data_IF_912622653312
#
_entry.id   IF_912622653312
#
_cell.length_a   1.000
_cell.length_b   1.000
_cell.length_c   1.000
_cell.angle_alpha   90.00
_cell.angle_beta   90.00
_cell.angle_gamma   90.00
#
_symmetry.space_group_name_H-M   'P 1'
#
loop_
_entity.id
_entity.type
_entity.pdbx_description
1 polymer ?
#
# COMPACT_ATOMS: atom_id res chain seq x y z
N UNK A 1 13.05 7.92 18.83
CA UNK A 1 12.15 7.15 18.49
C UNK A 1 10.95 8.14 19.01
N UNK A 2 10.07 7.79 18.27
CA UNK A 2 8.57 8.24 18.73
C UNK A 2 7.96 7.50 19.48
N UNK A 3 6.69 7.41 19.86
CA UNK A 3 5.76 6.19 20.58
C UNK A 3 4.34 6.24 20.26
N UNK A 4 4.04 7.03 19.13
CA UNK A 4 2.51 6.74 18.03
C UNK A 4 2.18 5.75 18.03
N UNK A 5 3.00 4.21 17.48
CA UNK A 5 2.81 3.21 17.70
C UNK A 5 3.36 2.16 18.83
N UNK A 6 3.73 2.55 20.02
CA UNK A 6 4.38 1.64 20.82
C UNK A 6 3.41 0.70 21.17
N UNK A 7 4.42 -0.38 21.36
CA UNK A 7 3.41 -1.67 21.39
C UNK A 7 2.44 -2.35 20.05
N UNK A 8 2.07 -1.50 19.51
CA UNK A 8 1.43 -1.81 18.14
C UNK A 8 2.27 -3.23 17.35
N UNK A 9 1.25 -4.14 16.76
CA UNK A 9 1.85 -5.43 15.72
C UNK A 9 1.66 -4.58 14.33
N UNK A 10 2.45 -4.81 13.89
CA UNK A 10 2.29 -3.96 12.09
C UNK A 10 2.77 -5.39 11.26
N UNK A 11 1.73 -6.04 10.24
CA UNK A 11 2.20 -6.35 8.19
C UNK A 11 2.08 -4.93 7.69
N UNK A 12 3.31 -5.06 6.78
CA UNK A 12 3.34 -4.17 5.84
C UNK A 12 3.85 -5.11 4.23
N UNK A 13 2.97 -5.35 3.58
CA UNK A 13 3.00 -5.99 2.15
C UNK A 13 4.11 -5.15 0.80
N UNK A 14 5.12 -5.47 0.67
CA UNK A 14 5.98 -4.90 -0.39
C UNK A 14 6.38 -4.36 0.30
N UNK A 15 7.62 -4.67 1.17
CA UNK A 15 8.07 -3.50 2.20
C UNK A 15 9.70 -3.70 1.61
N UNK A 16 9.85 -3.92 0.50
CA UNK A 16 11.25 -3.92 0.19
C UNK A 16 11.95 -2.68 -0.75
N UNK A 17 11.21 -2.24 -0.54
CA UNK A 17 11.06 -1.11 -1.63
C UNK A 17 9.85 0.08 -1.27
N UNK A 18 10.37 1.07 -1.76
CA UNK A 18 9.54 2.54 -2.28
C UNK A 18 8.57 2.80 -0.97
N UNK A 19 7.27 2.78 -1.40
CA UNK A 19 6.55 3.12 0.08
C UNK A 19 6.29 2.29 1.05
N UNK A 20 6.29 0.71 0.36
CA UNK A 20 6.33 -0.37 1.54
C UNK A 20 7.29 -0.43 2.50
N UNK A 21 8.56 -0.06 2.23
CA UNK A 21 9.85 0.28 2.87
C UNK A 21 9.79 1.49 3.59
N UNK A 22 9.09 2.54 3.23
CA UNK A 22 9.73 3.93 3.59
C UNK A 22 8.25 4.28 5.49
N UNK A 23 7.55 3.17 4.74
CA UNK A 23 6.46 3.27 5.86
C UNK A 23 6.81 1.67 6.83
N UNK A 24 7.96 0.98 6.24
CA UNK A 24 7.94 0.01 7.19
C UNK A 24 9.10 0.81 8.90
N UNK A 25 9.48 1.40 7.54
CA UNK A 25 10.76 2.15 8.48
C UNK A 25 10.15 3.45 9.90
N UNK A 26 9.33 4.21 9.38
CA UNK A 26 8.65 4.96 9.75
C UNK A 26 7.85 4.67 10.95
N UNK A 27 7.03 3.41 10.80
CA UNK A 27 6.08 2.60 11.92
C UNK A 27 7.34 2.13 12.81
N UNK A 28 8.29 1.40 12.45
CA UNK A 28 9.22 1.16 13.40
C UNK A 28 9.62 2.03 14.22
N UNK A 29 9.83 3.25 13.85
CA UNK A 29 11.04 4.48 14.11
C UNK A 29 9.87 5.34 15.48
N UNK A 30 8.26 4.37 14.90
CA UNK A 30 7.62 4.80 16.25
C UNK A 30 7.09 4.32 16.98
N UNK A 31 7.78 3.20 17.26
CA UNK A 31 7.63 1.96 18.27
C UNK A 31 6.91 1.17 17.69
N UNK A 32 6.47 0.75 16.86
CA UNK A 32 5.73 -0.98 16.37
C UNK A 32 7.03 -1.99 16.00
N UNK A 33 6.53 -2.97 16.53
CA UNK A 33 6.88 -4.28 15.20
C UNK A 33 6.74 -4.24 14.80
N UNK A 34 7.56 -4.20 13.80
CA UNK A 34 6.61 -4.60 11.88
C UNK A 34 7.36 -5.50 11.24
N UNK A 35 5.83 -6.34 11.09
CA UNK A 35 6.51 -7.84 9.72
C UNK A 35 6.55 -6.94 8.36
N UNK A 36 7.80 -6.99 8.36
CA UNK A 36 8.19 -6.49 6.38
C UNK A 36 8.32 -7.61 5.81
N UNK A 37 7.26 -7.51 4.73
CA UNK A 37 7.36 -8.71 4.12
C UNK A 37 7.33 -8.35 2.53
N UNK A 38 7.74 -9.43 2.03
CA UNK A 38 7.89 -9.13 0.17
C UNK A 38 8.40 -10.31 -0.14
N UNK A 39 7.83 -10.56 -1.47
CA UNK A 39 8.03 -11.41 -2.78
C UNK A 39 9.54 -12.08 -2.83
N UNK A 40 10.64 -11.10 -2.81
CA UNK A 40 11.85 -11.24 -3.26
C UNK A 40 12.76 -10.40 -1.20
N UNK A 41 12.78 -11.65 -1.13
CA UNK A 41 13.97 -11.54 -0.24
C UNK A 41 15.10 -10.26 -0.12
N UNK A 42 15.91 -10.15 -0.80
CA UNK A 42 17.10 -9.81 -1.22
C UNK A 42 16.62 -8.07 -0.71
N UNK A 43 15.29 -7.40 -1.70
CA UNK A 43 15.22 -6.31 -1.18
C UNK A 43 15.07 -5.71 0.22
N UNK A 44 14.67 -6.74 1.42
CA UNK A 44 14.39 -6.51 2.69
C UNK A 44 15.59 -6.59 3.24
N UNK A 45 17.10 -7.31 2.66
CA UNK A 45 18.56 -7.07 3.41
C UNK A 45 18.69 -5.88 3.96
N UNK A 46 18.18 -4.66 3.18
CA UNK A 46 18.36 -3.37 3.91
C UNK A 46 17.53 -2.92 5.22
N UNK A 47 16.24 -3.59 5.32
CA UNK A 47 16.16 -3.67 6.81
C UNK A 47 16.49 -4.40 7.69
N UNK A 48 17.53 -5.41 7.62
CA UNK A 48 17.76 -6.31 8.47
C UNK A 48 18.94 -5.64 9.92
N UNK A 49 18.29 -6.25 10.69
CA UNK A 49 18.82 -5.50 11.81
C UNK A 49 18.64 -4.11 12.43
N UNK A 50 17.07 -3.74 11.44
CA UNK A 50 16.76 -2.18 12.04
C UNK A 50 15.89 -2.73 13.48
N UNK A 51 16.02 -2.33 14.38
CA UNK A 51 15.10 -1.80 15.42
C UNK A 51 13.71 -1.97 15.46
N UNK A 52 12.85 -3.08 15.89
CA UNK A 52 11.65 -3.33 15.94
C UNK A 52 11.10 -3.93 14.23
N UNK A 53 12.26 -4.15 13.41
CA UNK A 53 12.01 -4.67 12.40
C UNK A 53 11.77 -6.26 12.39
N UNK A 54 11.40 -7.16 11.42
CA UNK A 54 11.49 -8.70 11.15
C UNK A 54 11.07 -8.96 9.80
N UNK A 55 12.14 -9.34 9.16
CA UNK A 55 11.87 -9.53 7.30
C UNK A 55 11.43 -11.02 7.15
N UNK A 56 10.27 -11.10 6.33
CA UNK A 56 9.64 -12.10 6.47
C UNK A 56 9.14 -12.10 4.48
N UNK A 57 9.84 -13.60 4.18
CA UNK A 57 9.58 -13.34 2.32
C UNK A 57 7.53 -13.76 2.37
N UNK A 58 7.12 -13.07 2.08
CA UNK A 58 5.18 -13.85 1.28
C UNK A 58 5.14 -13.14 0.14
N UNK A 59 4.41 -13.79 -0.91
CA UNK A 59 4.54 -14.12 -2.04
C UNK A 59 2.32 -13.86 -1.37
N UNK A 60 1.92 -12.27 -1.99
CA UNK A 60 0.91 -12.30 -2.01
C UNK A 60 -0.25 -12.54 -2.87
N UNK A 61 0.13 -13.21 -3.89
CA UNK A 61 -0.43 -14.03 -4.77
C UNK A 61 -0.65 -15.72 -4.37
N UNK A 62 0.34 -15.95 -3.28
CA UNK A 62 0.01 -17.48 -2.58
C UNK A 62 -0.69 -18.07 -1.68
N UNK A 63 -2.07 -18.28 -1.87
CA UNK A 63 -3.48 -18.15 -0.70
C UNK A 63 -2.53 -18.85 0.56
N UNK A 64 -1.70 -20.25 0.49
CA UNK A 64 -1.25 -21.13 1.15
C UNK A 64 -0.33 -20.48 2.43
N UNK A 65 0.52 -19.52 1.41
CA UNK A 65 2.18 -18.48 2.55
C UNK A 65 0.91 -16.93 3.19
N UNK A 66 0.05 -17.38 2.64
CA UNK A 66 -0.85 -15.65 2.93
C UNK A 66 -1.27 -16.36 4.59
N UNK A 67 -1.63 -17.47 4.60
CA UNK A 67 -2.22 -18.10 5.52
C UNK A 67 -1.74 -18.40 6.41
N UNK A 68 -0.53 -19.17 6.28
CA UNK A 68 1.13 -19.89 7.20
C UNK A 68 1.45 -18.03 7.94
N UNK A 69 1.39 -17.30 6.88
CA UNK A 69 2.09 -16.31 7.46
C UNK A 69 1.48 -15.83 8.79
N UNK A 70 0.32 -15.69 7.99
CA UNK A 70 -1.08 -14.71 9.43
C UNK A 70 -1.17 -15.85 10.59
N UNK A 71 -0.99 -17.01 10.15
CA UNK A 71 -1.16 -17.83 11.36
C UNK A 71 -0.39 -18.02 12.47
N UNK A 72 1.18 -17.14 12.07
CA UNK A 72 2.54 -17.69 12.50
C UNK A 72 2.97 -16.22 13.20
N UNK A 73 2.10 -15.14 12.90
CA UNK A 73 2.34 -13.77 13.53
C UNK A 73 1.83 -13.64 15.03
N UNK A 74 1.64 -12.59 15.70
CA UNK A 74 1.06 -12.51 16.79
C UNK A 74 -0.31 -11.44 16.10
N UNK A 75 -1.33 -11.28 16.74
CA UNK A 75 -2.74 -10.80 16.19
C UNK A 75 -2.23 -9.21 15.71
N UNK A 76 -2.66 -8.79 14.45
CA UNK A 76 -2.19 -7.40 14.42
C UNK A 76 -2.83 -6.40 14.62
N UNK A 77 -2.57 -4.94 15.18
CA UNK A 77 -3.17 -3.97 15.14
C UNK A 77 -3.44 -2.78 14.11
N UNK A 78 -2.25 -3.05 12.75
CA UNK A 78 -2.00 -2.75 11.56
C UNK A 78 -1.86 -4.03 10.78
N UNK A 79 -2.25 -3.41 9.28
CA UNK A 79 -2.45 -4.18 8.41
C UNK A 79 -1.91 -2.91 7.57
N UNK A 80 -0.86 -3.00 6.68
CA UNK A 80 -0.62 -2.10 5.52
C UNK A 80 -0.34 -2.64 4.48
N UNK A 81 -1.42 -2.89 2.98
CA UNK A 81 -1.12 -3.23 2.07
C UNK A 81 -0.89 -2.89 1.07
N UNK A 82 0.50 -2.84 0.58
CA UNK A 82 1.31 -2.28 0.05
C UNK A 82 1.71 -2.77 -1.59
N UNK A 83 1.21 -4.01 -1.69
CA UNK A 83 1.86 -4.55 -2.53
C UNK A 83 0.96 -4.19 -3.98
N UNK A 84 1.52 -4.05 -5.05
CA UNK A 84 0.88 -3.43 -6.41
C UNK A 84 1.44 -3.46 -7.27
N UNK A 85 0.73 -3.57 -8.47
CA UNK A 85 1.70 -3.02 -9.81
C UNK A 85 0.28 -2.26 -10.52
N UNK A 86 1.70 -1.53 -11.57
CA UNK A 86 0.94 -0.07 -12.54
C UNK A 86 1.48 -0.97 -13.56
N UNK A 87 0.11 -1.38 -14.35
CA UNK A 87 -0.07 -1.54 -15.97
C UNK A 87 -0.32 -0.15 -16.80
N UNK A 88 0.63 -0.57 -17.77
CA UNK A 88 0.36 1.07 -18.74
C UNK A 88 -0.10 0.47 -19.96
N UNK A 89 -0.82 0.93 -20.28
CA UNK A 89 -2.14 0.76 -21.76
C UNK A 89 -3.50 1.39 -21.59
N UNK A 90 -3.92 1.38 -22.58
CA UNK A 90 -5.28 1.66 -23.11
C UNK A 90 -6.13 1.05 -23.16
N UNK A 91 -7.56 0.77 -23.36
CA UNK A 91 -8.39 -0.33 -22.82
C UNK A 91 -7.97 -0.92 -24.28
N UNK A 92 -7.65 -0.65 -25.05
CA UNK A 92 -7.46 -1.27 -26.65
C UNK A 92 -6.22 -2.07 -26.49
N UNK A 93 -5.16 -1.57 -25.74
CA UNK A 93 -4.06 -2.47 -25.48
C UNK A 93 -3.88 -3.78 -24.53
N UNK A 94 -4.74 -3.38 -23.48
CA UNK A 94 -4.68 -4.24 -22.49
C UNK A 94 -5.41 -5.60 -22.75
N UNK A 95 -4.63 -6.78 -22.72
CA UNK A 95 -4.95 -8.07 -23.09
C UNK A 95 -5.09 -8.65 -21.72
N UNK A 96 -6.14 -9.95 -21.99
CA UNK A 96 -6.80 -10.41 -20.76
C UNK A 96 -5.29 -10.99 -19.59
N UNK A 97 -4.49 -11.33 -20.01
CA UNK A 97 -3.52 -11.98 -19.03
C UNK A 97 -2.89 -10.60 -18.35
N UNK A 98 -3.15 -9.21 -18.82
CA UNK A 98 -2.56 -7.92 -17.90
C UNK A 98 -3.84 -7.27 -17.12
N UNK A 99 -4.48 -7.82 -17.33
CA UNK A 99 -6.29 -7.71 -16.78
C UNK A 99 -5.94 -8.50 -15.23
N UNK A 100 -6.09 -9.76 -15.94
CA UNK A 100 -6.13 -10.77 -14.46
C UNK A 100 -4.91 -11.00 -13.86
N UNK A 101 -3.10 -10.59 -14.46
CA UNK A 101 -2.53 -10.11 -13.40
C UNK A 101 -2.64 -8.83 -12.34
N UNK A 102 -3.10 -8.00 -13.05
CA UNK A 102 -3.74 -6.41 -12.10
C UNK A 102 -4.70 -6.52 -11.15
N UNK A 103 -5.49 -7.50 -11.29
CA UNK A 103 -6.93 -7.67 -10.73
C UNK A 103 -6.26 -8.82 -9.49
N UNK A 104 -5.37 -10.03 -9.82
CA UNK A 104 -5.12 -10.88 -8.82
C UNK A 104 -4.46 -10.02 -7.82
N UNK A 105 -3.12 -8.92 -8.37
CA UNK A 105 -2.00 -8.44 -7.15
C UNK A 105 -2.92 -7.20 -6.97
N UNK A 106 -3.48 -6.22 -7.04
CA UNK A 106 -3.72 -5.31 -6.82
C UNK A 106 -4.72 -5.76 -5.96
N UNK A 107 -5.95 -6.43 -6.20
CA UNK A 107 -7.43 -6.45 -5.66
C UNK A 107 -7.55 -7.53 -5.17
N UNK A 108 -7.03 -8.55 -5.54
CA UNK A 108 -7.44 -10.25 -5.12
C UNK A 108 -6.52 -10.24 -3.96
N UNK A 109 -4.79 -10.24 -4.23
CA UNK A 109 -3.93 -10.07 -2.92
C UNK A 109 -4.75 -9.27 -1.75
N UNK A 110 -5.04 -7.94 -1.76
CA UNK A 110 -4.93 -7.46 -0.41
C UNK A 110 -6.56 -7.62 0.08
N UNK A 111 -7.60 -8.44 -0.89
CA UNK A 111 -9.11 -8.73 -0.12
C UNK A 111 -8.41 -10.15 0.33
N UNK A 112 -7.33 -11.33 -0.14
CA UNK A 112 -6.79 -12.31 0.86
C UNK A 112 -6.07 -12.23 2.22
N UNK A 113 -5.19 -11.12 1.97
CA UNK A 113 -4.49 -10.69 3.36
C UNK A 113 -5.44 -10.36 4.64
N UNK A 114 -6.50 -9.47 3.67
CA UNK A 114 -7.42 -8.77 4.84
C UNK A 114 -8.08 -9.84 5.25
N UNK A 115 -9.03 -10.82 4.60
CA UNK A 115 -9.99 -11.88 5.03
C UNK A 115 -8.99 -12.98 6.13
N UNK A 116 -7.69 -13.31 5.85
CA UNK A 116 -6.56 -13.77 6.46
C UNK A 116 -6.27 -13.02 8.24
N UNK A 117 -6.79 -11.66 8.60
CA UNK A 117 -6.00 -11.05 9.17
C UNK A 117 -7.10 -10.69 9.86
N UNK A 118 -8.30 -10.21 9.54
CA UNK A 118 -9.36 -9.64 10.26
C UNK A 118 -9.85 -10.53 11.31
N UNK A 119 -10.17 -11.96 11.42
CA UNK A 119 -10.62 -12.70 12.30
C UNK A 119 -10.25 -12.35 13.55
N UNK A 120 -8.53 -12.43 13.55
CA UNK A 120 -7.70 -12.08 14.63
C UNK A 120 -7.81 -10.76 15.14
N UNK A 121 -7.69 -9.77 14.21
CA UNK A 121 -7.64 -8.20 14.62
C UNK A 121 -9.22 -8.16 15.46
N UNK A 122 -9.93 -8.54 14.71
CA UNK A 122 -11.58 -8.38 15.36
C UNK A 122 -11.20 -8.97 16.92
N UNK A 123 -10.86 -10.28 17.19
CA UNK A 123 -10.76 -10.78 18.64
C UNK A 123 -9.93 -10.25 19.66
N UNK A 124 -9.12 -9.70 18.49
CA UNK A 124 -8.01 -8.95 19.60
C UNK A 124 -8.59 -7.61 20.02
N UNK A 125 -9.71 -6.79 19.67
CA UNK A 125 -10.19 -6.04 20.13
C UNK A 125 -10.08 -4.85 18.72
N UNK A 126 -10.00 -4.67 17.63
CA UNK A 126 -9.58 -4.25 17.01
C UNK A 126 -8.63 -3.82 15.96
N UNK A 127 -8.26 -2.68 15.18
CA UNK A 127 -6.92 -2.37 14.37
C UNK A 127 -7.43 -1.30 13.47
N UNK A 128 -6.43 -1.18 12.44
CA UNK A 128 -6.16 -0.16 11.32
C UNK A 128 -5.82 -1.14 10.16
N UNK A 129 -6.67 -1.65 9.17
CA UNK A 129 -6.04 -1.78 7.94
C UNK A 129 -6.34 -0.18 6.85
N UNK A 130 -5.02 -0.31 6.56
CA UNK A 130 -4.49 0.60 5.41
C UNK A 130 -4.30 0.09 3.98
N UNK A 131 -4.91 0.19 2.83
CA UNK A 131 -4.84 -0.36 1.59
C UNK A 131 -4.40 0.52 0.55
N UNK A 132 -3.03 0.30 -0.17
CA UNK A 132 -2.60 1.26 -1.29
C UNK A 132 -3.38 1.70 -2.40
N UNK A 133 -4.09 2.63 -2.36
CA UNK A 133 -4.92 2.64 -3.80
C UNK A 133 -4.39 3.60 -4.51
N UNK A 134 -4.86 4.87 -5.00
CA UNK A 134 -3.85 5.89 -6.05
C UNK A 134 -5.04 6.80 -6.28
N UNK A 135 -4.71 8.09 -6.62
CA UNK A 135 -5.65 8.86 -7.44
C UNK A 135 -6.17 8.89 -8.62
N UNK A 136 -5.24 7.69 -9.40
CA UNK A 136 -5.74 7.00 -10.42
C UNK A 136 -6.60 6.25 -10.16
N UNK A 137 -7.88 6.15 -10.75
CA UNK A 137 -9.41 5.31 -10.87
C UNK A 137 -10.56 6.10 -10.24
N UNK A 138 -11.18 5.91 -8.92
CA UNK A 138 -12.38 6.73 -9.30
C UNK A 138 -12.27 8.03 -8.47
N UNK A 139 -11.27 8.42 -8.10
CA UNK A 139 -10.84 9.93 -8.32
C UNK A 139 -10.72 11.30 -9.47
N UNK A 140 -9.54 10.52 -10.21
CA UNK A 140 -9.07 10.97 -11.47
C UNK A 140 -8.87 9.88 -12.37
N UNK A 141 -9.61 9.97 -13.67
CA UNK A 141 -9.04 8.85 -14.99
C UNK A 141 -7.19 10.07 -15.09
N UNK A 142 -6.26 8.69 -15.80
CA UNK A 142 -5.31 8.99 -16.12
C UNK A 142 -4.71 8.23 -17.35
N UNK A 143 -4.45 9.38 -18.50
CA UNK A 143 -4.62 8.49 -19.66
C UNK A 143 -3.33 6.77 -19.82
N UNK A 144 -3.45 6.19 -20.47
CA UNK A 144 -2.39 4.84 -20.17
C UNK A 144 -2.64 4.07 -19.19
N UNK A 145 -3.64 4.27 -18.37
CA UNK A 145 -4.23 3.19 -17.11
C UNK A 145 -5.27 2.61 -17.12
N UNK A 146 -5.89 2.05 -17.96
CA UNK A 146 -6.67 1.61 -17.56
C UNK A 146 -7.54 0.71 -16.52
N UNK A 147 -6.65 -0.49 -16.93
CA UNK A 147 -6.87 -1.49 -16.00
C UNK A 147 -6.10 -1.46 -14.87
N UNK A 148 -4.85 -0.38 -14.73
CA UNK A 148 -4.50 0.10 -13.23
C UNK A 148 -5.69 1.02 -12.62
N UNK A 149 -6.16 1.90 -13.46
CA UNK A 149 -7.27 2.99 -12.42
C UNK A 149 -8.53 1.98 -12.06
N UNK A 150 -8.97 0.65 -12.91
CA UNK A 150 -9.89 -0.18 -12.58
C UNK A 150 -9.97 -0.70 -11.31
N UNK A 151 -8.06 -1.51 -11.05
CA UNK A 151 -8.00 -1.95 -10.04
C UNK A 151 -7.82 -1.23 -8.96
N UNK A 152 -7.40 0.59 -9.01
CA UNK A 152 -7.15 0.97 -7.73
C UNK A 152 -8.91 1.67 -7.33
N UNK A 153 -10.11 1.89 -8.08
CA UNK A 153 -11.01 2.21 -7.59
C UNK A 153 -11.49 0.76 -7.22
N UNK A 154 -11.19 -0.26 -7.73
CA UNK A 154 -11.84 -1.28 -6.45
C UNK A 154 -11.59 -1.52 -5.50
N UNK A 155 -10.15 -1.19 -5.40
CA UNK A 155 -9.39 -0.72 -3.92
C UNK A 155 -10.19 -0.12 -2.95
N UNK A 156 -10.56 1.37 -3.49
CA UNK A 156 -11.55 2.36 -2.60
C UNK A 156 -12.58 1.79 -2.02
N UNK A 157 -13.64 1.00 -3.22
CA UNK A 157 -14.46 0.40 -2.71
C UNK A 157 -14.52 -0.78 -1.55
N UNK A 158 -13.52 -1.89 -1.90
CA UNK A 158 -12.96 -2.60 -0.81
C UNK A 158 -12.84 -2.15 0.35
N UNK A 159 -12.21 -0.91 0.52
CA UNK A 159 -11.69 0.03 1.53
C UNK A 159 -12.95 0.08 2.21
N UNK A 160 -13.73 0.38 1.59
CA UNK A 160 -15.23 1.04 2.01
C UNK A 160 -15.69 0.38 2.90
N UNK A 161 -15.88 -0.62 2.37
CA UNK A 161 -16.76 -2.10 2.67
C UNK A 161 -16.50 -2.37 3.55
N UNK A 162 -15.04 -3.16 3.67
CA UNK A 162 -14.13 -3.25 4.70
C UNK A 162 -14.59 -2.62 6.09
N UNK A 163 -14.38 -1.28 6.05
CA UNK A 163 -15.18 -0.17 6.80
C UNK A 163 -16.50 -0.48 7.68
N UNK A 164 -17.00 -0.13 7.21
CA UNK A 164 -19.13 -0.43 7.17
C UNK A 164 -18.99 -1.76 8.17
N UNK A 165 -18.57 -2.78 7.21
CA UNK A 165 -18.85 -3.99 7.75
C UNK A 165 -18.21 -4.15 9.41
N UNK A 166 -17.13 -3.84 9.51
CA UNK A 166 -16.36 -4.32 10.92
C UNK A 166 -16.18 -2.87 11.68
N UNK A 167 -16.57 -1.45 11.40
CA UNK A 167 -16.29 -0.47 12.26
C UNK A 167 -16.96 -0.73 13.97
N UNK A 168 -18.15 -1.39 13.98
CA UNK A 168 -18.62 -2.09 14.99
C UNK A 168 -17.76 -3.23 15.93
N UNK A 169 -16.62 -3.96 15.37
CA UNK A 169 -15.30 -4.56 15.33
C UNK A 169 -14.27 -3.86 16.18
N UNK A 170 -14.35 -2.67 16.26
CA UNK A 170 -12.92 -1.65 16.29
C UNK A 170 -12.40 -1.48 15.31
N UNK A 171 -12.34 -2.27 14.18
CA UNK A 171 -11.55 -2.13 12.67
C UNK A 171 -12.35 -0.84 12.00
N UNK A 172 -10.85 0.08 11.60
CA UNK A 172 -10.71 0.81 10.75
C UNK A 172 -10.44 0.35 9.31
N UNK A 173 -10.72 0.96 8.39
CA UNK A 173 -9.82 0.36 6.83
C UNK A 173 -9.90 1.86 6.16
N UNK A 174 -8.95 2.42 5.89
CA UNK A 174 -8.75 3.40 4.98
C UNK A 174 -7.75 3.49 3.61
N UNK A 175 -8.30 4.25 3.15
CA UNK A 175 -7.46 3.98 1.45
C UNK A 175 -5.94 4.88 1.41
N UNK A 176 -5.35 4.86 1.26
CA UNK A 176 -3.62 5.74 0.46
C UNK A 176 -3.86 6.36 -0.49
N UNK A 177 -3.96 7.65 -1.44
CA UNK A 177 -4.58 7.52 -2.62
C UNK A 177 -3.23 8.51 -2.98
N UNK A 178 -1.72 8.33 -3.10
CA UNK A 178 -0.92 9.06 -3.47
C UNK A 178 -0.87 9.81 -5.43
N UNK A 179 -0.42 10.66 -5.73
CA UNK A 179 0.27 10.96 -7.14
C UNK A 179 1.50 10.01 -7.41
N UNK A 180 2.03 10.64 -7.96
CA UNK A 180 3.69 10.04 -8.55
C UNK A 180 4.72 10.79 -7.96
N UNK A 181 4.93 9.08 -7.00
CA UNK A 181 6.09 9.22 -5.94
C UNK A 181 7.47 8.17 -6.62
N UNK A 182 8.86 9.00 -6.34
CA UNK A 182 9.65 8.49 -7.08
C UNK A 182 10.34 7.52 -6.01
N UNK A 183 9.95 6.34 -6.85
CA UNK A 183 10.21 4.76 -6.42
C UNK A 183 10.85 4.11 -7.26
N UNK A 184 11.92 2.61 -7.29
CA UNK A 184 12.53 1.92 -7.66
C UNK A 184 11.46 1.43 -9.19
N UNK A 185 10.04 1.51 -8.77
CA UNK A 185 9.01 1.03 -9.87
C UNK A 185 8.48 1.86 -10.84
N UNK A 186 9.20 3.30 -10.48
CA UNK A 186 8.52 4.78 -11.20
C UNK A 186 10.14 4.79 -12.29
N UNK A 187 11.49 4.89 -11.86
CA UNK A 187 12.38 4.09 -12.32
C UNK A 187 11.99 3.26 -13.64
N UNK A 188 11.72 2.04 -13.17
CA UNK A 188 11.55 1.13 -13.97
C UNK A 188 10.68 1.15 -15.72
N UNK A 189 9.56 1.98 -14.83
CA UNK A 189 8.38 2.58 -16.35
C UNK A 189 9.09 3.25 -16.52
N UNK A 190 10.11 4.72 -16.67
CA UNK A 190 10.68 5.66 -17.37
C UNK A 190 11.58 4.79 -18.36
N UNK A 191 12.17 4.17 -17.89
CA UNK A 191 13.46 3.49 -18.41
C UNK A 191 12.56 2.62 -19.80
N UNK A 192 11.62 2.44 -19.60
CA UNK A 192 10.56 1.53 -20.78
C UNK A 192 9.98 2.01 -21.69
N UNK A 193 9.88 3.78 -21.28
CA UNK A 193 9.50 4.85 -22.26
C UNK A 193 11.08 5.28 -23.25
N UNK A 194 12.21 4.53 -22.71
CA UNK A 194 12.92 5.03 -24.02
C UNK A 194 14.43 6.37 -23.30
N UNK A 195 13.29 7.61 -23.26
CA UNK A 195 14.29 8.65 -22.69
C UNK A 195 13.77 8.77 -21.42
N UNK A 196 14.79 8.72 -20.24
CA UNK A 196 14.58 8.88 -18.75
C UNK A 196 14.08 10.64 -18.59
N UNK A 197 15.19 11.26 -19.55
CA UNK A 197 14.72 12.72 -18.87
C UNK A 197 13.48 13.11 -18.93
N UNK A 198 13.02 12.73 -20.77
CA UNK A 198 11.71 12.81 -20.93
C UNK A 198 11.16 12.74 -20.75
N UNK A 199 10.46 11.03 -19.92
CA UNK A 199 9.65 10.48 -19.17
C UNK A 199 9.56 10.86 -17.87
N UNK A 200 10.58 11.31 -17.43
CA UNK A 200 10.83 12.36 -16.04
C UNK A 200 9.77 13.83 -15.76
N UNK A 201 10.17 14.40 -17.14
CA UNK A 201 9.39 15.64 -17.18
C UNK A 201 8.10 15.70 -17.62
N UNK A 202 7.72 14.35 -18.06
CA UNK A 202 6.16 13.91 -18.39
C UNK A 202 5.38 13.84 -16.99
N UNK A 203 6.07 12.58 -16.18
CA UNK A 203 5.61 12.47 -14.73
C UNK A 203 5.65 13.50 -14.08
N UNK A 204 6.31 14.33 -13.92
CA UNK A 204 6.66 16.04 -13.22
C UNK A 204 5.51 17.04 -13.62
N UNK A 205 5.63 17.06 -15.01
CA UNK A 205 4.23 17.96 -15.15
C UNK A 205 3.16 17.40 -14.79
N UNK A 206 2.54 16.30 -14.42
CA UNK A 206 1.17 15.93 -13.83
C UNK A 206 1.52 16.29 -12.55
N UNK A 207 1.91 16.67 -12.04
CA UNK A 207 1.93 17.14 -10.51
C UNK A 207 2.43 18.65 -10.16
N UNK A 208 0.80 19.58 -10.29
CA UNK A 208 1.34 20.97 -9.75
C UNK A 208 2.40 21.41 -8.80
N UNK A 209 2.49 20.54 -7.80
CA UNK A 209 3.60 21.13 -6.97
C UNK A 209 5.15 21.03 -8.03
N UNK A 210 5.18 20.78 -9.30
CA UNK A 210 6.46 20.79 -10.08
C UNK A 210 7.45 19.89 -9.50
N UNK A 211 7.18 18.83 -8.77
CA UNK A 211 8.38 17.44 -7.90
C UNK A 211 7.77 16.49 -8.44
N UNK A 212 8.06 15.10 -8.23
CA UNK A 212 7.61 13.95 -7.83
C UNK A 212 7.81 13.83 -6.40
N UNK A 213 6.81 13.53 -5.16
CA UNK A 213 6.81 13.03 -4.21
C UNK A 213 8.06 12.08 -3.81
N UNK A 214 8.15 11.69 -2.79
CA UNK A 214 9.57 11.03 -2.23
C UNK A 214 8.68 9.88 -1.14
N UNK A 215 8.88 8.80 -1.04
CA UNK A 215 8.18 7.88 -0.27
C UNK A 215 7.78 7.97 1.40
N UNK A 216 9.26 8.82 1.36
CA UNK A 216 8.90 9.50 2.82
C UNK A 216 8.10 10.20 2.74
N UNK A 217 7.72 11.02 1.95
CA UNK A 217 6.63 12.31 2.21
C UNK A 217 4.96 11.32 2.18
N UNK A 218 4.93 10.22 1.57
CA UNK A 218 3.59 9.00 2.13
C UNK A 218 3.76 8.67 3.26
N UNK A 219 4.88 7.94 3.77
CA UNK A 219 4.96 7.24 5.22
C UNK A 219 4.45 7.93 5.90
N UNK A 220 4.38 9.25 6.29
CA UNK A 220 3.84 9.71 7.55
C UNK A 220 1.82 9.84 7.66
N UNK A 221 1.31 9.61 6.87
CA UNK A 221 0.42 9.65 6.07
C UNK A 221 -0.22 7.96 7.05
N UNK A 222 0.04 7.28 6.68
CA UNK A 222 0.19 5.88 6.98
C UNK A 222 0.83 5.30 8.04
N UNK A 223 1.49 6.04 8.91
CA UNK A 223 1.27 6.31 10.45
C UNK A 223 0.40 6.76 11.39
N UNK A 224 0.10 7.73 10.55
CA UNK A 224 -1.23 8.87 11.06
C UNK A 224 -2.05 7.51 10.98
N UNK A 225 -2.57 7.05 9.84
CA UNK A 225 -3.42 6.03 9.88
C UNK A 225 -3.27 4.76 10.86
N UNK A 226 -2.14 4.28 10.68
CA UNK A 226 -2.04 3.17 12.19
C UNK A 226 -2.57 3.52 13.55
N UNK A 227 -1.97 4.61 13.77
CA UNK A 227 -1.89 5.13 15.12
C UNK A 227 -3.44 5.57 15.56
N UNK A 228 -2.98 5.63 16.87
CA UNK A 228 -5.06 6.34 17.12
C UNK A 228 -5.26 7.88 17.44
N UNK A 229 -4.28 8.27 16.63
CA UNK A 229 -4.53 9.48 16.35
C UNK A 229 -5.50 9.81 14.82
N UNK A 230 -5.83 8.84 14.83
CA UNK A 230 -6.87 8.69 13.23
C UNK A 230 -7.91 8.06 14.27
N UNK A 231 -8.85 7.97 15.52
CA UNK A 231 -9.16 6.76 15.96
C UNK A 231 -10.93 7.27 15.32
N UNK A 232 -11.04 8.25 15.03
CA UNK A 232 -12.23 8.69 13.87
C UNK A 232 -12.60 8.51 12.59
N UNK A 233 -10.95 7.84 11.85
CA UNK A 233 -11.37 7.89 10.81
C UNK A 233 -11.57 6.92 9.94
N UNK A 234 -12.38 6.43 9.17
CA UNK A 234 -12.77 5.22 8.62
C UNK A 234 -13.69 4.94 7.58
N UNK A 235 -12.99 4.47 6.56
CA UNK A 235 -13.84 4.33 4.94
C UNK A 235 -13.18 5.66 4.14
N UNK A 236 -12.74 5.71 4.38
CA UNK A 236 -11.98 7.17 3.57
C UNK A 236 -10.61 6.89 2.88
N UNK A 237 -10.79 7.66 1.42
CA UNK A 237 -9.80 7.73 0.71
C UNK A 237 -8.94 9.20 0.75
N UNK A 238 -7.52 9.03 1.27
CA UNK A 238 -6.54 10.30 1.91
C UNK A 238 -6.00 10.65 0.60
N UNK A 239 -5.88 11.51 0.02
CA UNK A 239 -5.41 12.25 -1.34
C UNK A 239 -3.80 12.23 -0.62
N UNK A 240 -2.73 12.49 -1.41
CA UNK A 240 -1.61 12.66 -0.58
C UNK A 240 -1.14 12.99 -2.06
N UNK A 241 -0.78 13.92 -3.05
CA UNK A 241 -0.73 13.63 -4.86
C UNK A 241 -0.09 14.83 -5.01
N UNK A 242 0.52 16.27 -4.16
CA UNK A 242 0.65 17.06 -4.86
C UNK A 242 0.15 18.29 -5.47
N UNK A 243 -1.23 17.90 -5.47
CA UNK A 243 -2.03 18.84 -6.07
C UNK A 243 -2.85 17.89 -7.70
N UNK A 244 -2.86 17.18 -7.80
CA UNK A 244 -2.72 16.53 -9.28
C UNK A 244 -4.32 16.39 -9.47
N UNK A 245 -5.03 16.61 -8.23
CA UNK A 245 -6.75 16.28 -8.37
C UNK A 245 -7.29 17.35 -8.25
N UNK A 246 -6.51 18.65 -7.98
CA UNK A 246 -7.19 19.82 -8.21
C UNK A 246 -7.31 20.97 -9.59
#
# INVERSE_FOLDING_TARGET
>A
MGDRLKGKVALVTAAGQGIGRASALAMANEGATVYATDVNLKLLESLNGHPGIVTQKLDVLDDLQIKFTLEGLPPLNVLFNCAGFVHQGTIMETHDEDWDFSFNLNVRAPFKVIQAALPRMVANGGGSIINMASVCGSIKGLPNRFVYGATKAAVIGMTKSVAADYVKGGIRCNAVCPGTVDTPSLHDRMAALGDIDEARKMFVSRQPMGRLAKPEEIAPLVVFLASDESAFATGNAYMIDGGITI
#
